data_IF_969655129561
#
_entry.id   IF_969655129561
#
_cell.length_a   1.000
_cell.length_b   1.000
_cell.length_c   1.000
_cell.angle_alpha   90.00
_cell.angle_beta   90.00
_cell.angle_gamma   90.00
#
_symmetry.space_group_name_H-M   'P 1'
#
loop_
_entity.id
_entity.type
_entity.pdbx_description
1 polymer ?
#
# COMPACT_ATOMS: atom_id res chain seq x y z
N UNK A 1 -49.85 1.32 9.62
CA UNK A 1 -49.87 0.48 10.45
C UNK A 1 -48.57 0.36 11.37
N UNK A 2 -48.58 0.88 12.70
CA UNK A 2 -47.55 0.72 13.31
C UNK A 2 -47.58 -0.37 14.20
N UNK A 3 -47.04 -1.21 14.12
CA UNK A 3 -46.64 -2.07 14.83
C UNK A 3 -45.78 -1.53 16.50
N UNK A 4 -46.99 -2.12 17.69
CA UNK A 4 -46.41 -1.69 18.92
C UNK A 4 -45.85 -3.18 19.23
N UNK A 5 -44.67 -3.35 19.10
CA UNK A 5 -43.44 -4.48 19.77
C UNK A 5 -43.73 -3.58 21.67
N UNK A 6 -44.69 -4.40 22.63
CA UNK A 6 -44.55 -4.25 23.88
C UNK A 6 -43.12 -5.15 24.03
N UNK A 7 -42.28 -4.09 25.04
CA UNK A 7 -41.32 -4.78 25.36
C UNK A 7 -41.56 -5.84 26.60
N UNK A 8 -40.73 -7.01 26.56
CA UNK A 8 -41.38 -7.66 27.70
C UNK A 8 -40.12 -8.20 27.98
N UNK A 9 -39.74 -8.02 29.62
CA UNK A 9 -38.65 -8.08 30.67
C UNK A 9 -38.83 -9.26 30.80
N UNK A 10 -37.29 -9.54 30.39
CA UNK A 10 -36.77 -11.11 30.50
C UNK A 10 -37.12 -11.37 31.74
N UNK A 11 -37.23 -12.97 32.11
CA UNK A 11 -37.73 -13.34 33.31
C UNK A 11 -36.31 -13.45 33.74
N UNK A 12 -36.29 -12.88 35.39
CA UNK A 12 -35.31 -13.15 36.11
C UNK A 12 -36.12 -14.37 36.77
N UNK A 13 -35.27 -15.45 36.46
CA UNK A 13 -35.46 -16.94 36.98
C UNK A 13 -33.79 -16.59 38.09
N UNK A 14 -33.75 -15.74 39.38
CA UNK A 14 -32.95 -16.18 40.22
C UNK A 14 -33.14 -18.04 40.64
N UNK A 15 -31.27 -18.52 40.45
CA UNK A 15 -31.28 -19.98 40.49
C UNK A 15 -31.87 -20.10 42.25
N UNK A 16 -32.28 -21.12 42.74
CA UNK A 16 -32.60 -21.37 43.96
C UNK A 16 -30.39 -22.25 43.84
N UNK A 17 -29.94 -21.33 44.30
CA UNK A 17 -29.02 -21.97 44.39
C UNK A 17 -28.53 -22.45 46.22
N UNK A 18 -28.76 -23.18 46.55
CA UNK A 18 -28.03 -23.72 47.53
C UNK A 18 -26.47 -23.61 47.76
N UNK A 19 -26.15 -22.53 48.13
CA UNK A 19 -25.03 -21.99 48.29
C UNK A 19 -24.25 -22.64 49.39
N UNK A 20 -24.31 -24.17 49.80
CA UNK A 20 -23.41 -24.91 50.56
C UNK A 20 -22.48 -25.13 50.71
N UNK A 21 -21.93 -24.96 49.70
CA UNK A 21 -20.08 -24.72 49.21
C UNK A 21 -19.69 -23.76 48.50
N UNK A 22 -18.42 -23.31 48.54
CA UNK A 22 -17.45 -22.27 48.67
C UNK A 22 -17.79 -22.86 46.78
N UNK A 23 -17.37 -22.06 45.67
CA UNK A 23 -17.05 -22.52 44.82
C UNK A 23 -15.73 -23.29 44.53
N UNK A 24 -15.52 -23.92 43.79
CA UNK A 24 -14.19 -24.31 44.17
C UNK A 24 -12.99 -23.52 43.46
N UNK A 25 -11.95 -23.48 44.22
CA UNK A 25 -10.70 -22.60 43.72
C UNK A 25 -10.75 -22.44 42.23
N UNK A 26 -10.53 -21.39 41.89
CA UNK A 26 -9.77 -21.46 40.88
C UNK A 26 -8.74 -22.63 40.39
N UNK A 27 -7.96 -23.56 39.34
CA UNK A 27 -7.30 -24.34 39.54
C UNK A 27 -5.66 -23.46 39.08
N UNK A 28 -5.07 -23.01 39.82
CA UNK A 28 -3.90 -22.68 39.66
C UNK A 28 -3.11 -23.61 38.59
N UNK A 29 -3.61 -23.17 37.48
CA UNK A 29 -3.04 -23.97 36.03
C UNK A 29 -1.41 -23.50 36.25
N UNK A 30 -0.79 -23.92 36.78
CA UNK A 30 0.64 -24.19 36.97
C UNK A 30 1.58 -23.18 36.95
N UNK A 31 1.28 -22.11 38.01
CA UNK A 31 2.20 -21.03 38.38
C UNK A 31 3.30 -21.49 38.52
N UNK A 32 4.25 -21.46 37.59
CA UNK A 32 5.81 -21.84 37.10
C UNK A 32 6.44 -21.16 36.28
N UNK A 33 5.78 -20.12 35.60
CA UNK A 33 6.48 -19.06 34.50
C UNK A 33 6.16 -17.65 34.78
N UNK A 34 7.03 -17.09 36.08
CA UNK A 34 7.72 -16.07 35.84
C UNK A 34 6.52 -14.62 36.18
N UNK A 35 6.74 -14.26 37.24
CA UNK A 35 6.46 -12.87 38.27
C UNK A 35 6.62 -11.73 37.22
N UNK A 36 7.10 -11.89 36.52
CA UNK A 36 7.89 -10.24 35.59
C UNK A 36 6.81 -10.31 34.65
N UNK A 37 5.90 -10.93 34.35
CA UNK A 37 5.04 -10.31 33.28
C UNK A 37 4.34 -9.35 33.88
N UNK A 38 4.43 -8.31 33.53
CA UNK A 38 3.75 -6.23 33.53
C UNK A 38 2.58 -6.99 33.41
N UNK A 39 1.62 -6.13 33.63
CA UNK A 39 0.05 -5.84 32.64
C UNK A 39 -0.41 -6.67 31.70
N UNK A 40 1.22 -6.17 30.72
CA UNK A 40 0.81 -6.84 29.68
C UNK A 40 1.91 -8.22 29.38
N UNK A 41 0.93 -9.35 29.47
CA UNK A 41 1.56 -10.72 29.29
C UNK A 41 2.81 -10.86 28.69
N UNK A 42 3.48 -12.02 28.69
CA UNK A 42 4.44 -11.95 27.24
C UNK A 42 4.01 -12.09 25.68
N UNK A 43 4.73 -11.39 24.80
CA UNK A 43 4.12 -11.76 23.58
C UNK A 43 3.67 -12.84 23.47
N UNK A 44 2.49 -12.81 22.42
CA UNK A 44 1.73 -14.20 22.36
C UNK A 44 2.86 -14.73 20.79
N UNK A 45 2.11 -16.10 21.27
CA UNK A 45 3.03 -16.97 20.54
C UNK A 45 2.15 -17.29 19.18
N UNK A 46 2.52 -18.05 17.75
CA UNK A 46 1.34 -18.41 17.11
C UNK A 46 0.99 -20.14 17.86
N UNK A 47 1.87 -21.01 18.27
CA UNK A 47 1.23 -22.12 19.43
C UNK A 47 -0.01 -22.26 20.03
N UNK A 48 -0.09 -20.72 20.70
CA UNK A 48 -1.34 -20.64 21.45
C UNK A 48 -2.39 -20.98 20.55
N UNK A 49 -3.16 -21.97 21.34
CA UNK A 49 -4.79 -22.53 21.15
C UNK A 49 -5.87 -21.25 21.03
N UNK A 50 -5.68 -20.25 20.65
CA UNK A 50 -6.99 -19.23 20.75
C UNK A 50 -8.07 -19.33 19.85
N UNK A 51 -8.93 -19.04 20.22
CA UNK A 51 -10.29 -19.20 19.37
C UNK A 51 -9.50 -17.80 18.48
N UNK A 52 -10.51 -18.42 16.92
CA UNK A 52 -9.97 -17.41 15.91
C UNK A 52 -10.02 -16.11 16.31
N UNK A 53 -11.35 -15.79 16.75
CA UNK A 53 -11.52 -14.00 17.37
C UNK A 53 -10.24 -13.00 17.84
N UNK A 54 -9.38 -14.15 18.52
CA UNK A 54 -8.24 -13.49 19.29
C UNK A 54 -7.01 -13.49 18.30
N UNK A 55 -7.39 -14.46 17.49
CA UNK A 55 -6.13 -14.21 16.30
C UNK A 55 -5.70 -12.73 15.78
N UNK A 56 -6.63 -12.35 14.84
CA UNK A 56 -7.46 -11.19 14.69
C UNK A 56 -7.12 -9.73 15.67
N UNK A 57 -5.69 -9.01 15.37
CA UNK A 57 -5.89 -7.44 16.51
C UNK A 57 -6.19 -6.89 15.17
N UNK A 58 -6.56 -5.23 16.17
CA UNK A 58 -7.07 -4.14 15.93
C UNK A 58 -5.90 -3.55 14.56
N UNK A 59 -4.85 -3.90 14.46
CA UNK A 59 -3.80 -3.95 13.23
C UNK A 59 -2.39 -5.07 12.81
N UNK A 60 -2.17 -5.18 12.18
CA UNK A 60 -1.45 -6.27 11.75
C UNK A 60 -0.02 -6.73 12.59
N UNK A 61 0.38 -5.62 13.51
CA UNK A 61 1.12 -6.01 14.57
C UNK A 61 0.67 -6.59 15.49
N UNK A 62 -0.72 -6.63 16.19
CA UNK A 62 -1.46 -7.04 17.01
C UNK A 62 -2.18 -8.85 16.15
N UNK A 63 -1.96 -9.12 15.17
CA UNK A 63 -1.92 -10.09 14.65
C UNK A 63 -1.26 -11.22 14.93
N UNK A 64 -1.48 -12.47 15.15
CA UNK A 64 -0.28 -13.29 15.43
C UNK A 64 0.34 -13.61 13.66
N UNK A 65 1.90 -14.20 13.72
CA UNK A 65 2.85 -14.23 13.16
C UNK A 65 2.53 -14.84 11.55
N UNK A 66 1.41 -16.02 11.78
CA UNK A 66 1.13 -16.14 10.76
C UNK A 66 0.29 -15.22 9.87
N UNK A 67 -0.51 -15.25 10.48
CA UNK A 67 -1.68 -14.06 9.81
C UNK A 67 -0.60 -12.65 9.28
N UNK A 68 -0.22 -11.99 10.26
CA UNK A 68 0.61 -10.92 9.78
C UNK A 68 1.65 -11.40 7.85
N UNK A 69 2.37 -12.73 8.36
CA UNK A 69 3.34 -12.64 7.06
C UNK A 69 2.30 -13.62 6.25
N UNK A 70 0.95 -13.78 6.13
CA UNK A 70 -0.14 -14.36 4.88
C UNK A 70 -0.33 -12.57 4.57
N UNK A 71 -0.53 -11.67 5.55
CA UNK A 71 -1.17 -9.88 5.30
C UNK A 71 0.14 -9.76 4.15
N UNK A 72 1.24 -9.38 4.77
CA UNK A 72 2.53 -9.30 3.80
C UNK A 72 3.12 -9.76 2.40
N UNK A 73 2.65 -11.39 2.53
CA UNK A 73 2.61 -12.17 1.55
C UNK A 73 1.83 -11.54 0.26
N UNK A 74 0.05 -11.17 0.95
CA UNK A 74 -0.71 -11.07 -0.24
C UNK A 74 -0.26 -9.13 -0.65
N UNK A 75 -0.23 -8.67 0.23
CA UNK A 75 0.68 -7.18 -0.21
C UNK A 75 1.76 -7.06 -1.30
N UNK A 76 2.71 -7.78 -1.61
CA UNK A 76 3.74 -8.38 -2.12
C UNK A 76 3.28 -8.95 -3.17
N UNK A 77 2.62 -9.87 -3.06
CA UNK A 77 1.97 -10.30 -4.19
C UNK A 77 1.47 -9.50 -5.10
N UNK A 78 0.06 -8.78 -4.51
CA UNK A 78 -0.18 -8.07 -5.50
C UNK A 78 0.38 -6.91 -6.09
N UNK A 79 1.27 -6.44 -5.31
CA UNK A 79 2.11 -5.25 -5.68
C UNK A 79 3.35 -5.90 -6.82
N UNK A 80 3.59 -7.14 -6.61
CA UNK A 80 4.12 -7.72 -8.22
C UNK A 80 3.53 -7.83 -9.35
N UNK A 81 2.41 -8.56 -9.27
CA UNK A 81 1.46 -8.22 -10.44
C UNK A 81 1.21 -6.94 -10.76
N UNK A 82 0.89 -5.93 -10.22
CA UNK A 82 1.22 -4.44 -10.57
C UNK A 82 2.39 -4.20 -10.94
N UNK A 83 3.56 -4.45 -11.09
CA UNK A 83 4.86 -3.77 -11.60
C UNK A 83 4.98 -4.86 -12.64
N UNK A 84 4.78 -6.00 -12.51
CA UNK A 84 5.03 -7.01 -13.95
C UNK A 84 3.91 -6.26 -14.72
N UNK A 85 2.82 -6.30 -15.01
CA UNK A 85 1.78 -5.75 -15.34
C UNK A 85 1.62 -4.26 -16.33
N UNK A 86 2.61 -3.70 -15.45
CA UNK A 86 3.15 -2.32 -16.00
C UNK A 86 4.39 -2.63 -16.78
N UNK A 87 4.98 -3.10 -16.56
CA UNK A 87 6.57 -3.82 -17.31
C UNK A 87 6.27 -4.08 -18.62
N UNK A 88 5.24 -5.03 -18.31
CA UNK A 88 4.64 -5.71 -19.62
C UNK A 88 4.07 -4.93 -20.55
N UNK A 89 3.14 -4.15 -20.42
CA UNK A 89 2.27 -3.37 -21.63
C UNK A 89 3.53 -1.97 -21.25
N UNK A 90 4.32 -1.71 -20.29
CA UNK A 90 5.82 -0.91 -21.15
C UNK A 90 6.44 -1.69 -22.30
N UNK A 91 6.78 -2.58 -22.29
CA UNK A 91 7.69 -2.87 -23.06
C UNK A 91 7.16 -2.94 -24.23
N UNK A 92 6.01 -3.64 -24.87
CA UNK A 92 5.07 -3.47 -25.83
C UNK A 92 5.47 -2.38 -27.08
N UNK A 93 6.21 -1.02 -25.99
CA UNK A 93 6.90 0.34 -26.73
C UNK A 93 7.93 0.31 -27.35
N UNK A 94 8.66 -0.75 -27.00
CA UNK A 94 10.17 -1.04 -27.26
C UNK A 94 10.21 -2.10 -28.67
N UNK A 95 9.46 -3.09 -28.54
CA UNK A 95 9.33 -4.40 -29.54
C UNK A 95 8.06 -4.53 -31.03
N UNK A 96 6.99 -3.51 -30.42
CA UNK A 96 6.46 -2.77 -31.72
C UNK A 96 6.93 -1.50 -32.00
N UNK A 97 7.07 -1.12 -32.91
CA UNK A 97 6.95 0.42 -33.15
C UNK A 97 5.20 0.78 -33.86
N UNK A 98 4.64 -0.10 -34.52
CA UNK A 98 3.05 0.08 -34.24
C UNK A 98 2.12 0.28 -33.55
N UNK A 99 2.67 -0.43 -32.61
CA UNK A 99 1.83 0.06 -30.71
C UNK A 99 2.51 1.48 -30.52
N UNK A 100 3.87 1.65 -30.28
CA UNK A 100 4.08 3.15 -30.29
C UNK A 100 4.06 4.58 -30.70
N UNK A 101 4.00 3.94 -32.49
CA UNK A 101 3.42 5.17 -33.11
C UNK A 101 1.75 5.21 -32.95
N UNK A 102 1.07 4.37 -32.59
CA UNK A 102 -0.35 4.36 -32.51
C UNK A 102 -0.68 5.34 -31.25
N UNK A 103 0.08 4.86 -29.90
CA UNK A 103 -0.38 5.47 -28.48
C UNK A 103 0.15 6.60 -28.62
N UNK A 104 1.45 7.30 -29.26
CA UNK A 104 1.94 8.34 -29.23
C UNK A 104 0.88 9.54 -30.26
N UNK A 105 0.49 8.93 -31.39
CA UNK A 105 -0.98 9.92 -32.16
C UNK A 105 -1.97 9.64 -31.72
N UNK A 106 -2.62 9.09 -30.44
CA UNK A 106 -3.40 9.11 -29.37
C UNK A 106 -3.95 9.47 -28.11
N UNK A 107 -3.55 10.90 -28.13
CA UNK A 107 -3.22 11.64 -27.01
C UNK A 107 -4.54 11.68 -26.08
N UNK A 108 -5.98 11.61 -26.42
CA UNK A 108 -7.10 11.61 -26.39
C UNK A 108 -6.87 10.18 -24.83
N UNK A 109 -6.71 9.13 -25.89
CA UNK A 109 -6.39 7.51 -24.82
C UNK A 109 -5.80 8.19 -23.59
N UNK A 110 -4.74 8.44 -23.98
CA UNK A 110 -3.72 8.81 -22.10
C UNK A 110 -4.78 9.83 -21.46
N UNK A 111 -5.38 10.58 -21.34
CA UNK A 111 -6.64 11.26 -21.05
C UNK A 111 -7.39 10.18 -20.22
N UNK A 112 -7.85 9.44 -21.45
CA UNK A 112 -8.92 8.97 -20.62
C UNK A 112 -8.36 7.79 -19.61
N UNK A 113 -7.37 7.06 -20.02
CA UNK A 113 -6.48 6.38 -18.77
C UNK A 113 -5.88 6.97 -17.35
N UNK A 114 -5.63 7.97 -17.64
CA UNK A 114 -5.42 8.72 -16.46
C UNK A 114 -6.88 9.55 -15.03
N UNK A 115 -8.11 9.53 -16.12
CA UNK A 115 -8.85 9.47 -15.65
C UNK A 115 -9.83 8.04 -14.91
N UNK A 116 -9.61 7.54 -15.85
CA UNK A 116 -9.87 5.87 -15.40
C UNK A 116 -9.46 5.64 -14.44
N UNK A 117 -8.14 5.62 -14.44
CA UNK A 117 -7.36 5.37 -12.90
C UNK A 117 -7.80 5.58 -11.84
N UNK A 118 -8.03 6.86 -11.75
CA UNK A 118 -8.50 8.00 -10.55
C UNK A 118 -9.67 6.86 -10.32
N UNK A 119 -10.63 7.37 -11.42
CA UNK A 119 -12.44 5.85 -11.01
C UNK A 119 -12.10 5.05 -10.27
N UNK A 120 -11.15 4.19 -11.05
CA UNK A 120 -10.94 2.83 -10.41
C UNK A 120 -10.71 2.62 -9.81
N UNK A 121 -9.75 3.38 -8.81
CA UNK A 121 -8.82 3.71 -7.31
C UNK A 121 -9.58 3.83 -6.54
N UNK A 122 -11.00 4.62 -6.83
CA UNK A 122 -11.90 5.05 -6.02
C UNK A 122 -13.53 4.68 -5.82
N UNK A 123 -13.42 3.29 -7.10
CA UNK A 123 -14.16 2.16 -7.22
C UNK A 123 -13.25 0.87 -6.00
N UNK A 124 -12.08 0.79 -6.05
CA UNK A 124 -11.52 0.07 -5.49
C UNK A 124 -11.54 -0.20 -4.20
N UNK A 125 -11.58 1.29 -3.61
CA UNK A 125 -11.65 1.78 -1.90
C UNK A 125 -12.71 1.42 -1.61
N UNK A 126 -13.95 1.85 -2.65
CA UNK A 126 -15.33 1.73 -2.13
C UNK A 126 -15.26 0.42 -2.29
N UNK A 127 -15.26 -0.29 -2.53
CA UNK A 127 -15.34 -1.77 -2.95
C UNK A 127 -14.55 -2.93 -2.35
N UNK A 128 -13.67 -1.80 -1.85
CA UNK A 128 -12.33 -2.85 -0.48
C UNK A 128 -12.73 -4.39 -0.30
N UNK A 129 -14.03 -4.24 0.57
CA UNK A 129 -14.60 -5.27 1.16
C UNK A 129 -15.05 -5.95 0.62
N UNK A 130 -15.81 -6.21 -0.94
CA UNK A 130 -16.35 -6.95 -1.76
C UNK A 130 -15.47 -7.85 -2.62
N UNK A 131 -15.61 -9.00 -2.68
CA UNK A 131 -14.35 -9.73 -3.23
C UNK A 131 -15.35 -10.53 -4.38
N UNK A 132 -15.28 -10.76 -5.17
CA UNK A 132 -14.04 -10.50 -6.21
C UNK A 132 -14.05 -9.37 -6.31
N UNK A 133 -15.35 -8.47 -6.21
CA UNK A 133 -15.10 -7.19 -7.40
C UNK A 133 -13.96 -5.92 -6.97
N UNK A 134 -13.54 -6.05 -6.23
CA UNK A 134 -12.39 -5.67 -5.41
C UNK A 134 -11.28 -5.69 -6.54
N UNK A 135 -10.87 -6.78 -7.16
CA UNK A 135 -9.56 -7.21 -7.64
C UNK A 135 -10.07 -7.13 -9.09
N UNK A 136 -11.33 -7.03 -9.41
CA UNK A 136 -11.55 -6.44 -11.13
C UNK A 136 -11.17 -5.00 -11.09
N UNK A 137 -11.40 -4.14 -10.32
CA UNK A 137 -11.14 -2.73 -10.01
C UNK A 137 -9.57 -2.81 -9.56
N UNK A 138 -9.10 -3.03 -9.30
CA UNK A 138 -7.54 -3.29 -9.08
C UNK A 138 -6.67 -3.90 -10.30
N UNK A 139 -7.54 -4.55 -10.98
CA UNK A 139 -6.92 -4.51 -12.25
C UNK A 139 -7.12 -3.31 -13.08
N UNK A 140 -8.37 -2.99 -13.23
CA UNK A 140 -8.57 -1.99 -14.09
C UNK A 140 -7.90 -1.13 -14.20
N UNK A 141 -7.72 -0.47 -12.71
CA UNK A 141 -6.46 0.90 -11.87
C UNK A 141 -5.20 0.59 -12.58
N UNK A 142 -4.54 -0.84 -12.25
CA UNK A 142 -3.38 -1.27 -12.74
C UNK A 142 -3.22 -0.99 -14.28
N UNK A 143 -4.16 -1.60 -15.20
CA UNK A 143 -4.02 -1.50 -16.56
C UNK A 143 -4.16 0.07 -17.33
N UNK A 144 -5.00 0.63 -16.42
CA UNK A 144 -5.14 2.31 -17.06
C UNK A 144 -4.20 2.74 -16.39
N UNK A 145 -3.17 2.66 -15.40
CA UNK A 145 -2.26 3.01 -15.39
C UNK A 145 -0.75 2.61 -15.78
N UNK A 146 -0.67 1.28 -16.50
CA UNK A 146 0.22 0.96 -16.88
C UNK A 146 0.35 1.34 -18.35
N UNK A 147 -0.67 1.43 -18.87
CA UNK A 147 -0.95 2.07 -20.31
C UNK A 147 -0.28 3.94 -20.11
N UNK A 148 -0.76 4.51 -19.00
CA UNK A 148 -0.45 5.85 -18.59
C UNK A 148 1.09 5.81 -18.94
N UNK A 149 1.96 4.86 -17.95
CA UNK A 149 3.05 4.80 -17.92
C UNK A 149 3.87 4.58 -19.31
N UNK A 150 3.01 2.75 -19.73
CA UNK A 150 3.45 3.30 -21.49
C UNK A 150 3.78 4.00 -22.20
N UNK A 151 2.92 5.23 -22.27
CA UNK A 151 2.45 6.00 -23.23
C UNK A 151 3.64 7.04 -22.51
N UNK A 152 4.07 7.27 -21.56
CA UNK A 152 5.56 8.46 -20.95
C UNK A 152 6.81 7.44 -21.52
N UNK A 153 6.64 6.43 -21.00
CA UNK A 153 7.99 5.84 -21.06
C UNK A 153 8.29 5.38 -23.00
N UNK A 154 7.74 5.74 -23.82
CA UNK A 154 7.86 5.85 -25.15
C UNK A 154 8.43 6.76 -25.95
N UNK A 155 8.56 7.88 -24.95
CA UNK A 155 9.32 9.31 -25.46
C UNK A 155 10.75 9.28 -24.80
N UNK A 156 10.63 8.15 -24.17
CA UNK A 156 12.12 8.12 -23.51
C UNK A 156 12.92 7.13 -24.58
N UNK A 157 14.50 7.50 -24.42
CA UNK A 157 15.30 6.00 -25.06
C UNK A 157 15.35 4.51 -23.88
N UNK A 158 15.09 3.53 -25.07
CA UNK A 158 14.66 2.45 -24.27
C UNK A 158 16.21 2.29 -23.27
N UNK A 159 17.34 2.97 -23.27
CA UNK A 159 18.69 2.20 -22.24
C UNK A 159 18.40 3.03 -21.24
N UNK A 160 17.97 4.34 -21.12
CA UNK A 160 17.40 5.26 -20.20
C UNK A 160 16.29 5.03 -19.12
N UNK A 161 15.23 4.17 -20.13
CA UNK A 161 14.29 4.03 -19.37
C UNK A 161 14.77 2.04 -18.36
N UNK A 162 15.38 1.72 -19.15
CA UNK A 162 15.94 0.02 -18.76
C UNK A 162 16.87 0.86 -17.31
N UNK A 163 17.65 1.37 -17.12
CA UNK A 163 18.23 2.30 -16.89
C UNK A 163 17.39 2.74 -15.23
N UNK A 164 16.42 3.31 -15.36
CA UNK A 164 15.78 3.72 -14.11
C UNK A 164 15.65 2.85 -14.08
N UNK A 165 14.40 1.35 -14.51
CA UNK A 165 14.30 0.30 -13.70
C UNK A 165 14.63 -0.50 -12.87
N UNK A 166 16.06 -0.85 -13.30
CA UNK A 166 17.33 -0.83 -12.45
C UNK A 166 17.26 -0.17 -11.03
N UNK A 167 17.39 0.97 -11.00
CA UNK A 167 17.69 2.22 -9.70
C UNK A 167 16.67 1.89 -9.47
N UNK A 168 15.37 2.36 -9.94
CA UNK A 168 14.13 1.73 -8.86
C UNK A 168 14.35 1.08 -8.26
N UNK A 169 14.33 -0.09 -8.53
CA UNK A 169 14.29 -1.75 -8.12
C UNK A 169 15.52 -1.87 -6.87
N UNK A 170 16.61 -0.82 -6.87
CA UNK A 170 17.99 -0.96 -5.70
C UNK A 170 17.32 -0.29 -5.38
N UNK A 171 16.82 0.81 -5.46
CA UNK A 171 16.61 1.94 -4.34
C UNK A 171 15.13 1.44 -3.03
N UNK A 172 13.85 1.06 -4.32
CA UNK A 172 12.76 0.39 -3.26
C UNK A 172 13.29 -0.99 -2.84
N UNK A 173 13.66 -1.93 -2.75
CA UNK A 173 14.59 -2.91 -2.21
C UNK A 173 15.19 -2.32 -1.20
N UNK A 174 16.40 -1.62 -1.47
CA UNK A 174 16.60 -1.21 0.12
C UNK A 174 16.25 -0.29 1.20
N UNK A 175 15.40 0.32 0.38
CA UNK A 175 14.09 1.05 1.50
C UNK A 175 13.50 0.27 2.36
N UNK A 176 12.95 -0.50 1.39
CA UNK A 176 11.71 -1.55 1.94
C UNK A 176 12.50 -2.47 3.42
N UNK A 177 14.09 -3.00 2.50
CA UNK A 177 14.97 -3.49 3.59
C UNK A 177 14.99 -2.79 4.92
N UNK A 178 15.70 -1.67 5.18
CA UNK A 178 16.15 -0.62 5.72
C UNK A 178 14.47 -0.88 6.74
N UNK A 179 13.38 -0.19 6.06
CA UNK A 179 12.21 0.17 6.68
C UNK A 179 11.60 -1.19 7.40
N UNK A 180 11.96 -2.47 7.25
CA UNK A 180 11.71 -3.64 7.81
C UNK A 180 12.89 -4.00 9.27
N UNK A 181 14.29 -3.59 8.89
CA UNK A 181 14.88 -3.56 10.15
C UNK A 181 15.39 -2.31 10.99
N UNK A 182 14.84 -1.31 10.67
CA UNK A 182 15.35 -0.35 11.73
C UNK A 182 14.01 -0.04 12.63
N UNK A 183 14.28 0.53 14.27
CA UNK A 183 13.82 1.35 15.37
C UNK A 183 13.08 2.16 14.70
N UNK A 184 13.34 2.99 13.97
CA UNK A 184 13.13 4.23 13.75
C UNK A 184 11.86 4.07 13.11
N UNK A 185 10.83 5.49 13.80
CA UNK A 185 9.20 5.39 13.53
C UNK A 185 9.25 6.21 12.00
N UNK A 186 9.17 5.70 11.01
CA UNK A 186 8.99 6.93 9.94
C UNK A 186 7.44 7.23 9.88
N UNK A 187 6.73 6.54 10.57
CA UNK A 187 5.27 6.99 10.54
C UNK A 187 4.66 8.43 10.39
N UNK A 188 5.44 8.74 11.57
CA UNK A 188 5.77 10.38 11.89
C UNK A 188 5.94 11.20 11.10
N UNK A 189 6.39 10.43 9.52
CA UNK A 189 7.07 12.07 8.55
C UNK A 189 5.40 11.91 7.36
N UNK A 190 4.51 11.03 8.01
CA UNK A 190 3.19 10.90 7.14
C UNK A 190 2.76 12.39 6.82
N UNK A 191 2.56 13.30 7.84
CA UNK A 191 2.39 15.05 7.44
C UNK A 191 3.15 16.26 6.78
N UNK A 192 4.57 15.94 6.75
CA UNK A 192 5.46 16.07 6.51
C UNK A 192 5.60 15.90 4.67
N UNK A 193 5.66 14.82 4.65
CA UNK A 193 5.23 13.95 3.42
C UNK A 193 3.70 14.56 1.96
N UNK A 194 3.17 14.34 3.43
CA UNK A 194 1.71 14.60 2.71
C UNK A 194 1.84 16.29 2.09
N UNK A 195 2.42 17.41 2.99
CA UNK A 195 2.92 18.53 2.37
C UNK A 195 3.72 18.93 1.65
N UNK A 196 4.72 17.89 1.16
CA UNK A 196 5.68 17.86 0.15
C UNK A 196 5.26 17.66 -1.11
N UNK A 197 4.11 16.30 -0.94
CA UNK A 197 3.34 15.98 -2.22
C UNK A 197 2.61 16.62 -2.99
N UNK A 198 2.13 17.74 -2.38
CA UNK A 198 1.21 18.80 -2.02
C UNK A 198 2.16 19.92 -2.92
N UNK A 199 3.41 19.91 -2.63
CA UNK A 199 4.16 21.21 -2.66
C UNK A 199 4.72 20.45 -4.95
N UNK A 200 4.76 19.18 -4.64
CA UNK A 200 5.09 18.75 -5.76
C UNK A 200 4.12 18.68 -6.77
N UNK A 201 2.35 18.19 -6.59
CA UNK A 201 1.81 18.52 -7.18
C UNK A 201 1.66 20.20 -7.80
N UNK A 202 1.22 21.02 -6.86
CA UNK A 202 1.20 22.39 -7.44
C UNK A 202 2.07 22.82 -8.06
N UNK A 203 3.25 22.39 -8.36
CA UNK A 203 4.55 22.74 -8.98
C UNK A 203 4.45 22.32 -10.05
N UNK A 204 4.58 20.89 -10.51
CA UNK A 204 4.03 20.41 -11.64
C UNK A 204 2.82 20.47 -12.28
N UNK A 205 1.95 21.55 -11.28
CA UNK A 205 0.62 22.01 -11.66
C UNK A 205 0.77 23.34 -12.60
N UNK A 206 1.78 24.22 -11.81
CA UNK A 206 2.56 25.35 -12.36
C UNK A 206 3.53 25.41 -13.86
N UNK A 207 3.97 24.44 -13.91
CA UNK A 207 5.06 23.88 -14.90
C UNK A 207 4.37 22.89 -16.26
N UNK A 208 3.13 23.43 -16.35
CA UNK A 208 2.24 23.21 -17.22
C UNK A 208 1.87 24.09 -18.32
N UNK A 209 2.31 25.78 -17.45
CA UNK A 209 1.79 27.01 -17.91
C UNK A 209 3.08 27.93 -18.53
N UNK A 210 4.61 27.18 -17.06
CA UNK A 210 5.59 28.14 -17.83
C UNK A 210 6.57 26.95 -17.73
N UNK A 211 7.31 27.43 -18.75
CA UNK A 211 8.67 26.74 -19.19
C UNK A 211 9.82 26.66 -18.37
N UNK A 212 10.44 25.48 -17.98
CA UNK A 212 11.73 25.87 -17.02
C UNK A 212 12.72 25.33 -17.87
N UNK A 213 14.07 25.32 -16.49
CA UNK A 213 15.28 25.08 -17.36
C UNK A 213 15.50 23.88 -17.56
N UNK A 214 16.16 22.52 -17.81
CA UNK A 214 16.86 21.57 -17.53
C UNK A 214 16.99 21.67 -15.83
N UNK A 215 18.15 22.50 -15.40
CA UNK A 215 18.19 22.12 -14.31
C UNK A 215 17.07 22.25 -13.13
N UNK A 216 16.00 23.26 -14.12
CA UNK A 216 15.01 22.55 -13.08
C UNK A 216 14.09 21.23 -13.12
N UNK A 217 14.31 20.80 -14.27
CA UNK A 217 13.57 19.55 -14.35
C UNK A 217 14.42 18.54 -13.50
N UNK A 218 16.17 18.51 -13.32
CA UNK A 218 17.00 17.79 -12.49
C UNK A 218 16.31 17.88 -10.81
N UNK A 219 16.18 19.26 -10.18
CA UNK A 219 15.82 19.54 -9.27
C UNK A 219 14.80 18.98 -8.79
N UNK A 220 13.20 19.16 -9.56
CA UNK A 220 12.18 18.41 -9.38
C UNK A 220 11.97 16.89 -9.26
N UNK A 221 12.64 16.34 -10.42
CA UNK A 221 13.27 14.84 -10.52
C UNK A 221 13.69 14.40 -8.95
N UNK A 222 14.63 15.10 -8.60
CA UNK A 222 15.43 15.18 -7.15
C UNK A 222 14.89 15.25 -5.94
N UNK A 223 13.79 15.89 -6.06
CA UNK A 223 12.72 16.06 -4.85
C UNK A 223 11.73 14.85 -4.52
N UNK A 224 11.23 15.00 -6.13
CA UNK A 224 10.23 13.36 -5.94
C UNK A 224 11.16 12.27 -5.97
N UNK A 225 12.02 12.19 -6.17
CA UNK A 225 12.89 11.15 -5.88
C UNK A 225 12.91 11.31 -4.31
N UNK A 226 13.37 11.73 -3.58
CA UNK A 226 13.46 11.88 -2.07
C UNK A 226 12.33 11.39 -1.44
N UNK A 227 11.34 12.30 -2.23
CA UNK A 227 9.94 12.49 -1.27
C UNK A 227 8.65 11.03 -1.59
N UNK A 228 9.01 10.03 -2.77
CA UNK A 228 8.72 9.26 -2.75
C UNK A 228 9.43 7.79 -2.33
N UNK A 229 11.03 7.89 -1.75
CA UNK A 229 11.61 7.35 -1.10
C UNK A 229 10.90 7.35 0.26
N UNK A 230 10.86 8.88 0.40
CA UNK A 230 10.26 8.91 2.10
C UNK A 230 8.80 7.99 2.60
N UNK A 231 8.19 8.22 1.16
CA UNK A 231 6.72 7.25 1.56
C UNK A 231 6.90 5.48 1.44
N UNK A 232 8.23 5.35 0.37
CA UNK A 232 8.64 3.93 0.88
C UNK A 232 8.61 3.41 2.18
N UNK A 233 8.95 4.15 2.40
CA UNK A 233 9.96 4.24 4.33
C UNK A 233 8.64 4.28 4.80
N UNK A 234 7.36 4.92 5.08
CA UNK A 234 6.51 5.06 5.92
C UNK A 234 5.31 3.85 5.35
N UNK A 235 5.09 3.42 3.80
CA UNK A 235 3.75 2.93 3.78
C UNK A 235 4.69 1.47 3.74
N UNK A 236 5.65 1.07 3.80
CA UNK A 236 6.24 -0.35 4.40
C UNK A 236 6.41 -0.65 5.67
N UNK A 237 6.82 0.29 6.92
CA UNK A 237 6.21 0.48 7.88
C UNK A 237 4.98 0.50 8.08
N UNK A 238 3.61 0.93 7.42
CA UNK A 238 2.42 1.21 7.16
C UNK A 238 1.65 -0.59 7.23
N UNK A 239 2.38 -1.35 6.28
CA UNK A 239 2.14 -2.40 5.92
C UNK A 239 2.56 -3.03 6.91
N UNK A 240 3.75 -2.94 7.83
CA UNK A 240 4.42 -4.46 8.65
C UNK A 240 3.21 -4.30 9.92
N UNK A 241 2.82 -2.79 10.21
CA UNK A 241 2.63 -2.43 11.94
C UNK A 241 1.10 -2.18 11.54
N UNK A 242 0.83 -1.10 10.98
CA UNK A 242 -0.69 -0.24 11.27
C UNK A 242 -1.85 -0.74 10.01
N UNK A 243 -1.63 -1.48 9.26
CA UNK A 243 -2.84 -1.48 8.43
C UNK A 243 -3.71 -2.92 9.27
N UNK A 244 -5.25 -2.88 9.08
CA UNK A 244 -6.05 -4.08 9.16
C UNK A 244 -5.50 -5.07 8.13
N UNK A 245 -5.68 -6.50 8.48
CA UNK A 245 -5.37 -7.36 7.88
C UNK A 245 -6.44 -7.90 6.64
N UNK A 246 -7.33 -7.28 6.71
CA UNK A 246 -7.91 -6.95 5.10
C UNK A 246 -7.74 -5.83 4.50
N UNK A 247 -6.70 -4.70 4.61
CA UNK A 247 -6.47 -3.55 4.15
C UNK A 247 -5.47 -4.00 2.80
N UNK A 248 -4.92 -5.08 2.44
CA UNK A 248 -3.92 -5.57 1.54
C UNK A 248 -3.94 -4.83 0.13
N UNK A 249 -5.21 -4.37 -0.22
CA UNK A 249 -5.16 -3.77 -2.13
C UNK A 249 -5.12 -2.49 -1.18
N UNK A 250 -5.09 -1.61 -0.15
CA UNK A 250 -5.16 -0.04 -0.30
C UNK A 250 -3.74 -0.06 -0.11
N UNK A 251 -2.91 -0.86 0.74
CA UNK A 251 -1.78 -0.88 0.84
C UNK A 251 -0.69 -1.33 -0.15
N UNK A 252 -1.05 -2.26 -0.90
CA UNK A 252 -0.53 -2.73 -2.07
C UNK A 252 -0.41 -1.30 -3.40
N UNK A 253 -1.89 -1.03 -2.85
CA UNK A 253 -2.18 0.77 -4.00
C UNK A 253 -0.96 1.68 -3.70
N UNK A 254 -0.82 2.01 -2.36
CA UNK A 254 -0.18 3.23 -1.98
C UNK A 254 1.55 2.55 -2.31
N UNK A 255 2.21 1.30 -2.22
CA UNK A 255 3.90 1.12 -2.13
C UNK A 255 3.61 1.16 -4.02
N UNK A 256 2.67 0.84 -4.63
CA UNK A 256 2.69 0.68 -5.80
C UNK A 256 2.75 2.38 -6.33
N UNK A 257 1.60 3.16 -6.05
CA UNK A 257 2.30 4.44 -6.35
C UNK A 257 2.80 5.24 -6.19
N UNK A 258 4.04 4.53 -4.99
CA UNK A 258 5.23 5.25 -4.39
C UNK A 258 6.38 4.88 -5.67
N UNK A 259 6.64 3.52 -5.63
CA UNK A 259 7.42 2.86 -6.89
C UNK A 259 7.46 3.58 -7.83
N UNK A 260 6.34 3.55 -8.79
CA UNK A 260 5.88 4.08 -10.74
C UNK A 260 6.14 5.56 -9.77
N UNK A 261 6.15 6.57 -9.30
CA UNK A 261 6.40 7.72 -9.12
C UNK A 261 7.95 8.28 -9.19
N UNK A 262 8.63 6.98 -7.72
CA UNK A 262 9.91 6.75 -8.15
C UNK A 262 10.57 6.67 -9.41
N UNK A 263 10.11 5.74 -10.08
CA UNK A 263 10.36 5.25 -11.09
C UNK A 263 10.56 6.55 -12.51
N UNK A 264 9.73 7.97 -12.49
CA UNK A 264 8.85 8.47 -13.10
C UNK A 264 10.02 9.33 -12.87
N UNK A 265 10.50 9.67 -11.66
CA UNK A 265 11.03 10.97 -10.89
C UNK A 265 12.36 10.30 -11.31
N UNK A 266 13.27 9.28 -11.54
CA UNK A 266 14.76 8.58 -11.42
C UNK A 266 14.63 8.98 -13.07
N UNK A 267 13.28 8.46 -14.21
CA UNK A 267 13.60 8.05 -15.34
C UNK A 267 13.76 9.81 -15.79
N UNK A 268 13.30 11.09 -15.20
CA UNK A 268 13.20 12.26 -15.34
C UNK A 268 14.65 12.87 -15.31
N UNK A 269 15.53 12.26 -14.21
CA UNK A 269 16.97 12.81 -14.05
C UNK A 269 17.47 12.04 -14.72
N UNK A 270 17.78 10.40 -15.02
CA UNK A 270 18.72 10.53 -16.31
C UNK A 270 18.15 11.02 -17.75
N UNK A 271 17.17 11.02 -17.78
CA UNK A 271 16.80 11.56 -19.64
C UNK A 271 17.18 13.33 -19.25
N UNK A 272 17.11 13.60 -18.29
CA UNK A 272 17.71 15.80 -18.18
C UNK A 272 19.28 15.55 -18.12
N UNK A 273 20.13 14.22 -17.44
CA UNK A 273 21.47 14.07 -17.30
C UNK A 273 22.23 13.42 -19.32
N UNK A 274 20.84 12.91 -20.00
CA UNK A 274 21.25 12.56 -21.07
C UNK A 274 21.63 13.77 -22.20
N UNK A 275 20.26 14.21 -22.06
CA UNK A 275 20.22 15.63 -22.90
C UNK A 275 21.17 16.99 -22.57
N UNK A 276 21.62 17.16 -21.80
CA UNK A 276 23.09 18.10 -21.16
C UNK A 276 24.54 17.54 -21.85
#
# INVERSE_FOLDING_TARGET
MASKTKYQTAPQSDPDDDYTHAPPAYAEGSAARDETQGLFGAPRDSEDNLPDDFKFGGSVAEATVDIRNQFVRKVYTILTVQLLATAGVSSLTFFSTGYKDWIQSHPGVVWASLFGSMIFMGLTYWKRKSYPTNLLFLSLFTLAEAYTISVIVSFYKTSIVLNAVVLTAGIFVFLTLFACQTKYDFTSWMPYLFGALWGLVIFGFMAMFFPYSSTGELIYGGLAALIFSGYILVDTQLVLRHHHVEEEIAAAISLYLDIINLFLAILRILNSQSNN
#
